data_IF_314653466563
#
_entry.id   IF_314653466563
#
_cell.length_a   1.000
_cell.length_b   1.000
_cell.length_c   1.000
_cell.angle_alpha   90.00
_cell.angle_beta   90.00
_cell.angle_gamma   90.00
#
_symmetry.space_group_name_H-M   'P 1'
#
loop_
_entity.id
_entity.type
_entity.pdbx_description
1 polymer ?
#
# COMPACT_ATOMS: atom_id res chain seq x y z
N UNK A 1 -25.31 59.47 60.06
CA UNK A 1 -26.47 59.10 58.85
C UNK A 1 -25.45 58.32 58.17
N UNK A 2 -26.53 57.17 58.97
CA UNK A 2 -27.53 56.46 58.57
C UNK A 2 -27.23 55.61 56.78
N UNK A 3 -27.93 54.46 56.57
CA UNK A 3 -28.60 53.38 56.77
C UNK A 3 -28.16 52.51 56.34
N UNK A 4 -28.26 50.62 56.89
CA UNK A 4 -29.02 50.27 56.01
C UNK A 4 -28.37 49.47 55.09
N UNK A 5 -28.27 48.01 54.83
CA UNK A 5 -28.09 47.23 53.59
C UNK A 5 -29.02 46.38 53.13
N UNK A 6 -28.77 46.06 52.06
CA UNK A 6 -30.29 45.08 51.47
C UNK A 6 -29.88 43.67 51.59
N UNK A 7 -30.95 43.07 52.56
CA UNK A 7 -31.92 42.05 51.85
C UNK A 7 -31.16 40.57 51.04
N UNK A 8 -31.24 39.41 51.84
CA UNK A 8 -31.17 38.04 50.79
C UNK A 8 -32.23 38.02 50.64
N UNK A 9 -32.58 37.49 49.20
CA UNK A 9 -33.42 37.25 48.41
C UNK A 9 -33.94 35.26 48.63
N UNK A 10 -34.88 34.75 48.98
CA UNK A 10 -34.88 33.68 49.57
C UNK A 10 -35.74 32.50 47.96
N UNK A 11 -34.70 31.91 47.51
CA UNK A 11 -34.97 31.32 45.88
C UNK A 11 -35.98 29.95 46.63
N UNK A 12 -37.33 30.08 46.13
CA UNK A 12 -38.44 29.33 46.15
C UNK A 12 -38.19 27.73 45.26
N UNK A 13 -38.08 26.64 45.37
CA UNK A 13 -38.05 25.92 44.90
C UNK A 13 -39.67 25.24 43.84
N UNK A 14 -39.05 25.47 42.28
CA UNK A 14 -40.08 24.58 41.59
C UNK A 14 -39.27 23.70 40.92
N UNK A 15 -40.52 22.47 41.24
CA UNK A 15 -40.16 20.76 41.10
C UNK A 15 -39.30 20.70 39.60
N UNK A 16 -38.81 20.19 39.17
CA UNK A 16 -38.37 19.12 38.51
C UNK A 16 -39.03 17.76 38.83
N UNK A 17 -39.72 17.35 37.17
CA UNK A 17 -40.51 15.84 37.40
C UNK A 17 -38.76 15.17 37.24
N UNK A 18 -38.91 14.16 37.36
CA UNK A 18 -37.78 12.85 36.83
C UNK A 18 -39.05 12.32 35.86
N UNK A 19 -37.99 12.67 34.57
CA UNK A 19 -38.22 11.83 33.21
C UNK A 19 -37.53 10.58 32.98
N UNK A 20 -38.30 9.56 32.70
CA UNK A 20 -37.54 8.12 32.75
C UNK A 20 -36.84 7.81 31.23
N UNK A 21 -35.43 7.98 32.14
CA UNK A 21 -34.56 7.30 30.58
C UNK A 21 -35.15 5.90 30.24
N UNK A 22 -36.17 5.90 29.38
CA UNK A 22 -36.23 4.60 28.44
C UNK A 22 -36.04 5.04 27.16
N UNK A 23 -35.07 4.04 26.45
CA UNK A 23 -34.96 3.20 25.07
C UNK A 23 -33.65 4.10 24.60
N UNK A 24 -32.62 3.55 25.14
CA UNK A 24 -31.27 3.48 24.06
C UNK A 24 -30.64 2.24 23.69
N UNK A 25 -31.71 1.16 22.88
CA UNK A 25 -31.32 -0.31 22.66
C UNK A 25 -30.63 0.17 21.04
N UNK A 26 -29.23 -0.35 21.15
CA UNK A 26 -28.82 -0.44 19.60
C UNK A 26 -27.73 0.17 19.71
N UNK A 27 -26.51 0.20 19.64
CA UNK A 27 -25.80 1.45 18.83
C UNK A 27 -25.11 0.24 17.62
N UNK A 28 -25.69 -0.86 17.36
CA UNK A 28 -26.03 -1.14 15.72
C UNK A 28 -26.31 -0.98 14.54
N UNK A 29 -26.73 0.20 14.46
CA UNK A 29 -26.98 0.74 13.35
C UNK A 29 -26.43 1.93 13.12
N UNK A 30 -25.19 2.00 12.88
CA UNK A 30 -24.15 3.47 12.38
C UNK A 30 -23.00 2.31 11.43
N UNK A 31 -22.92 1.49 11.26
CA UNK A 31 -21.96 1.03 10.79
C UNK A 31 -22.51 0.42 8.98
N UNK A 32 -23.18 1.59 8.24
CA UNK A 32 -23.49 1.97 7.09
C UNK A 32 -22.92 3.29 5.96
N UNK A 33 -21.80 3.42 6.70
CA UNK A 33 -21.36 4.19 5.93
C UNK A 33 -20.65 3.01 4.28
N UNK A 34 -20.73 3.50 3.10
CA UNK A 34 -20.67 2.82 2.18
C UNK A 34 -19.91 1.34 2.00
N UNK A 35 -20.25 0.21 1.84
CA UNK A 35 -19.48 -0.91 1.59
C UNK A 35 -18.69 -0.68 0.81
N UNK A 36 -17.39 -0.05 0.79
CA UNK A 36 -17.03 0.29 -0.50
C UNK A 36 -15.69 -1.04 0.00
N UNK A 37 -15.78 -1.52 -1.54
CA UNK A 37 -14.59 -3.23 -1.53
C UNK A 37 -13.52 -2.58 -0.69
N UNK A 38 -12.90 -3.89 0.31
CA UNK A 38 -11.77 -3.82 0.69
C UNK A 38 -10.64 -3.94 -0.42
N UNK A 39 -9.96 -2.70 -0.49
CA UNK A 39 -8.89 -3.02 -1.71
C UNK A 39 -8.94 -1.73 -2.30
N UNK A 40 -7.58 -1.26 -2.82
CA UNK A 40 -7.64 -0.17 -4.00
C UNK A 40 -7.95 -1.04 -5.21
N UNK A 41 -8.90 -0.21 -5.78
CA UNK A 41 -9.19 -0.59 -6.63
C UNK A 41 -8.27 -0.40 -8.35
N UNK A 42 -7.53 -1.18 -9.57
CA UNK A 42 -6.98 -0.88 -10.32
C UNK A 42 -6.64 0.27 -10.72
N UNK A 43 -7.79 1.01 -11.01
CA UNK A 43 -7.66 3.04 -11.25
C UNK A 43 -7.68 3.71 -10.00
N UNK A 44 -7.75 3.46 -8.92
CA UNK A 44 -7.32 3.80 -7.74
C UNK A 44 -5.72 3.18 -7.66
N UNK A 45 -5.16 2.42 -7.84
CA UNK A 45 -3.57 2.05 -7.93
C UNK A 45 -3.13 3.09 -9.23
N UNK A 46 -3.77 3.13 -10.69
CA UNK A 46 -3.07 3.69 -11.20
C UNK A 46 -3.07 5.66 -10.75
N UNK A 47 -4.21 5.40 -10.58
CA UNK A 47 -4.08 7.19 -9.74
C UNK A 47 -3.29 7.45 -8.79
N UNK A 48 -2.72 6.72 -7.37
CA UNK A 48 -1.46 7.11 -7.17
C UNK A 48 -0.26 6.44 -7.95
N UNK A 49 0.01 5.97 -8.77
CA UNK A 49 1.19 5.63 -9.30
C UNK A 49 1.38 6.84 -10.32
N UNK A 50 0.46 7.60 -10.12
CA UNK A 50 0.87 9.18 -11.53
C UNK A 50 1.63 9.97 -10.69
N UNK A 51 2.11 9.53 -9.17
CA UNK A 51 2.66 10.42 -7.96
C UNK A 51 4.35 10.05 -8.57
N UNK A 52 4.77 8.84 -9.15
CA UNK A 52 5.63 8.65 -9.43
C UNK A 52 6.61 9.08 -10.52
N UNK A 53 7.94 9.30 -10.01
CA UNK A 53 9.18 10.36 -10.18
C UNK A 53 9.61 9.78 -11.97
N UNK A 54 9.33 10.36 -13.04
CA UNK A 54 9.60 10.14 -14.73
C UNK A 54 10.39 11.42 -14.46
N UNK A 55 11.55 11.04 -15.47
CA UNK A 55 12.61 11.80 -16.57
C UNK A 55 11.68 12.69 -17.68
N UNK A 56 11.90 13.79 -17.76
CA UNK A 56 11.56 14.42 -19.48
C UNK A 56 12.77 15.52 -19.57
N UNK A 57 12.57 15.39 -20.82
CA UNK A 57 13.51 16.46 -21.50
C UNK A 57 12.26 17.76 -22.39
N UNK A 58 12.68 18.42 -21.79
CA UNK A 58 11.51 19.56 -22.27
C UNK A 58 11.75 19.75 -23.97
N UNK A 59 10.65 20.47 -25.00
CA UNK A 59 11.22 20.78 -25.86
C UNK A 59 11.58 22.30 -26.41
N UNK A 60 10.98 23.08 -25.56
CA UNK A 60 10.96 24.52 -24.92
C UNK A 60 11.21 24.96 -23.73
N UNK A 61 11.65 25.98 -23.64
CA UNK A 61 12.05 26.71 -21.99
C UNK A 61 10.20 26.89 -21.39
N UNK A 62 10.12 26.45 -20.28
CA UNK A 62 8.50 26.34 -19.68
C UNK A 62 8.88 27.15 -18.11
N UNK A 63 8.25 27.83 -17.91
CA UNK A 63 8.21 28.38 -16.74
C UNK A 63 7.88 27.79 -15.23
N UNK A 64 8.23 28.03 -14.43
CA UNK A 64 7.80 27.48 -13.01
C UNK A 64 6.23 28.00 -13.08
N UNK A 65 5.34 26.45 -12.47
CA UNK A 65 4.03 26.41 -12.12
C UNK A 65 3.91 26.52 -10.69
N UNK A 66 3.20 27.93 -10.33
CA UNK A 66 2.48 28.18 -8.85
C UNK A 66 1.09 26.81 -8.71
N UNK A 67 1.82 25.57 -7.50
CA UNK A 67 1.06 24.75 -7.52
C UNK A 67 0.93 24.55 -5.58
N UNK A 68 -0.56 24.17 -5.27
CA UNK A 68 -0.81 23.36 -3.65
C UNK A 68 0.45 23.43 -3.28
N UNK A 69 1.01 22.17 -4.21
CA UNK A 69 2.40 21.50 -3.55
C UNK A 69 3.93 22.24 -4.06
N UNK A 70 3.25 23.57 -3.94
CA UNK A 70 4.73 24.58 -4.37
C UNK A 70 4.87 24.45 -5.61
N UNK A 71 5.76 25.56 -5.83
CA UNK A 71 6.33 25.80 -7.01
C UNK A 71 7.17 24.82 -7.50
N UNK A 72 7.00 24.31 -9.01
CA UNK A 72 7.77 23.46 -9.66
C UNK A 72 8.82 24.42 -10.71
N UNK A 73 10.29 23.66 -10.58
CA UNK A 73 11.26 23.80 -10.98
C UNK A 73 11.03 24.25 -12.49
N UNK A 74 11.61 25.57 -13.53
CA UNK A 74 10.98 25.97 -14.28
C UNK A 74 12.11 24.74 -15.27
N UNK A 75 11.95 24.32 -16.65
CA UNK A 75 11.33 23.50 -17.11
C UNK A 75 12.70 24.15 -18.11
N UNK A 76 14.42 23.81 -18.80
CA UNK A 76 15.10 24.49 -19.56
C UNK A 76 15.44 23.26 -20.66
N UNK A 77 15.29 23.08 -21.92
CA UNK A 77 15.84 22.09 -22.85
C UNK A 77 17.56 22.39 -22.61
N UNK A 78 18.13 21.32 -23.23
CA UNK A 78 17.67 20.08 -23.17
C UNK A 78 18.01 19.25 -21.83
N UNK A 79 18.01 19.81 -20.43
CA UNK A 79 18.42 19.45 -19.39
C UNK A 79 17.25 18.09 -18.72
N UNK A 80 17.65 16.81 -18.54
CA UNK A 80 17.08 16.01 -17.93
C UNK A 80 16.74 16.45 -16.85
N UNK A 81 14.79 16.55 -16.41
CA UNK A 81 14.71 17.01 -15.22
C UNK A 81 13.76 15.82 -14.62
N UNK A 82 13.72 15.43 -13.44
CA UNK A 82 12.37 14.54 -12.63
C UNK A 82 11.29 15.80 -12.29
N UNK A 83 9.90 14.51 -13.07
CA UNK A 83 8.87 15.47 -12.65
C UNK A 83 7.87 14.06 -12.38
N UNK A 84 6.96 14.53 -11.50
CA UNK A 84 5.91 13.58 -11.49
C UNK A 84 5.02 12.89 -12.58
N UNK A 85 4.30 12.25 -12.90
CA UNK A 85 4.18 11.35 -14.18
C UNK A 85 2.58 11.93 -14.72
N UNK A 86 2.07 12.46 -14.14
CA UNK A 86 0.98 13.61 -14.27
C UNK A 86 1.12 14.50 -14.96
N UNK A 87 2.25 15.14 -14.76
CA UNK A 87 2.45 16.28 -15.33
C UNK A 87 3.66 16.04 -16.81
N UNK A 88 4.25 14.92 -16.33
CA UNK A 88 5.36 14.01 -17.81
C UNK A 88 3.91 13.95 -18.86
N UNK A 89 3.02 12.96 -18.62
CA UNK A 89 1.65 12.93 -19.76
C UNK A 89 0.87 14.34 -19.91
N UNK A 90 0.63 14.86 -19.22
CA UNK A 90 0.34 16.16 -20.13
C UNK A 90 1.13 17.12 -20.69
N UNK A 91 2.35 17.11 -20.37
CA UNK A 91 3.59 17.45 -21.35
C UNK A 91 3.80 17.43 -22.61
N UNK A 92 3.66 15.41 -22.41
CA UNK A 92 3.62 15.00 -23.96
C UNK A 92 2.29 14.83 -24.45
N UNK A 93 1.64 14.73 -23.83
CA UNK A 93 0.22 15.28 -24.96
C UNK A 93 0.18 16.04 -25.42
N UNK A 94 0.94 17.49 -24.91
CA UNK A 94 0.76 18.87 -25.62
C UNK A 94 1.83 18.85 -26.65
N UNK A 95 3.15 17.99 -26.89
CA UNK A 95 4.34 18.10 -27.40
C UNK A 95 4.95 18.80 -27.26
N UNK A 96 5.15 19.17 -25.68
CA UNK A 96 6.13 19.79 -24.99
C UNK A 96 7.26 19.15 -24.73
N UNK A 97 7.38 18.06 -24.00
CA UNK A 97 8.43 17.13 -23.85
C UNK A 97 8.52 15.74 -24.30
N UNK A 98 9.68 14.77 -24.21
CA UNK A 98 10.18 13.89 -24.32
C UNK A 98 10.02 13.40 -22.88
N UNK A 99 9.42 11.95 -22.85
CA UNK A 99 9.68 11.04 -21.51
C UNK A 99 11.08 10.52 -21.72
N UNK A 100 12.02 10.21 -21.02
CA UNK A 100 13.01 9.23 -20.85
C UNK A 100 12.86 7.81 -20.14
N UNK A 101 12.65 6.95 -21.14
CA UNK A 101 12.34 5.82 -20.38
C UNK A 101 13.14 4.93 -19.51
N UNK A 102 12.47 5.00 -18.08
CA UNK A 102 13.07 4.14 -17.00
C UNK A 102 13.90 2.88 -17.21
N UNK A 103 15.38 2.43 -16.24
CA UNK A 103 16.43 2.02 -16.85
C UNK A 103 16.17 0.63 -16.82
N UNK A 104 14.85 0.35 -16.28
CA UNK A 104 14.39 -1.25 -16.11
C UNK A 104 13.27 -1.20 -17.06
N UNK A 105 12.76 -0.75 -17.83
CA UNK A 105 11.43 -0.69 -18.67
C UNK A 105 12.47 -0.20 -20.01
N UNK A 106 13.07 -1.38 -20.57
CA UNK A 106 13.90 -1.67 -21.97
C UNK A 106 13.53 -3.17 -22.26
N UNK A 107 13.29 -3.41 -23.68
CA UNK A 107 14.01 -5.27 -23.55
C UNK A 107 14.72 -5.98 -22.97
N UNK A 108 16.04 -5.47 -23.20
CA UNK A 108 17.06 -5.93 -22.65
C UNK A 108 17.00 -6.05 -20.82
N UNK A 109 16.50 -4.92 -19.74
CA UNK A 109 16.43 -5.39 -18.81
C UNK A 109 15.37 -6.01 -18.38
N UNK A 110 14.19 -6.25 -19.16
CA UNK A 110 12.82 -7.06 -18.78
C UNK A 110 12.73 -8.37 -19.51
N UNK A 111 14.03 -8.65 -20.31
CA UNK A 111 14.12 -9.82 -20.35
C UNK A 111 15.31 -10.72 -19.56
N UNK A 112 16.16 -9.71 -18.99
CA UNK A 112 16.89 -10.16 -17.41
C UNK A 112 16.07 -10.71 -16.44
N UNK A 113 15.40 -9.98 -15.84
CA UNK A 113 14.36 -9.67 -15.29
C UNK A 113 13.73 -10.55 -15.49
N UNK A 114 13.00 -11.07 -16.61
CA UNK A 114 11.95 -12.67 -17.04
C UNK A 114 12.58 -13.88 -16.74
N UNK A 115 13.57 -13.47 -16.66
CA UNK A 115 15.19 -14.89 -16.61
C UNK A 115 14.94 -15.39 -15.37
N UNK A 116 15.47 -13.81 -14.55
CA UNK A 116 15.49 -14.20 -13.08
C UNK A 116 14.13 -14.60 -12.11
N UNK A 117 12.99 -14.13 -12.74
CA UNK A 117 11.93 -14.59 -12.30
C UNK A 117 11.02 -15.83 -12.84
N UNK A 118 11.58 -16.42 -13.42
CA UNK A 118 11.49 -17.82 -14.50
C UNK A 118 12.40 -18.99 -13.52
N UNK A 119 13.43 -18.72 -13.09
CA UNK A 119 14.91 -19.40 -12.85
C UNK A 119 14.66 -19.46 -10.90
N UNK A 120 14.21 -18.59 -10.32
CA UNK A 120 13.65 -18.79 -9.02
C UNK A 120 12.12 -18.66 -8.74
N UNK A 121 11.86 -19.80 -8.55
CA UNK A 121 10.55 -20.28 -8.39
C UNK A 121 10.08 -19.39 -7.03
N UNK A 122 10.92 -19.47 -6.03
CA UNK A 122 10.30 -18.91 -4.93
C UNK A 122 10.47 -17.72 -3.93
N UNK A 123 11.40 -16.71 -5.43
CA UNK A 123 11.40 -15.26 -5.04
C UNK A 123 11.38 -14.16 -5.97
N UNK A 124 10.80 -13.43 -5.95
CA UNK A 124 10.79 -11.57 -6.91
C UNK A 124 11.95 -11.63 -7.15
N UNK A 125 11.89 -10.90 -8.25
CA UNK A 125 13.31 -9.85 -9.11
C UNK A 125 13.08 -8.92 -7.64
N UNK A 126 14.36 -8.48 -7.44
CA UNK A 126 14.55 -7.76 -6.22
C UNK A 126 14.11 -6.06 -6.35
N UNK A 127 13.91 -5.37 -5.80
CA UNK A 127 13.32 -4.30 -5.57
C UNK A 127 14.11 -3.07 -5.85
N UNK A 128 14.22 -1.80 -5.88
CA UNK A 128 15.32 -0.99 -6.26
C UNK A 128 16.03 -0.62 -4.90
N UNK A 129 16.92 -0.27 -5.06
CA UNK A 129 17.48 -0.22 -3.95
C UNK A 129 16.90 1.88 -3.17
N UNK A 130 16.31 1.50 -1.76
CA UNK A 130 16.52 2.58 -1.32
C UNK A 130 17.28 3.50 -0.14
N UNK A 131 17.12 4.74 -0.50
CA UNK A 131 18.53 5.87 -0.27
C UNK A 131 18.04 5.31 1.67
N UNK A 132 19.02 5.73 2.84
CA UNK A 132 18.89 5.09 4.45
C UNK A 132 17.99 5.99 4.21
N UNK A 133 17.01 6.07 5.58
CA UNK A 133 15.84 6.85 6.54
C UNK A 133 16.43 8.00 6.87
N UNK A 134 16.19 9.74 6.73
CA UNK A 134 17.08 10.41 7.19
C UNK A 134 16.29 10.40 8.21
N UNK A 135 16.92 10.35 9.59
CA UNK A 135 16.51 11.05 11.01
C UNK A 135 16.03 12.55 10.71
N UNK A 136 14.18 12.69 10.90
CA UNK A 136 13.66 13.99 10.91
C UNK A 136 14.28 14.54 11.90
N UNK A 137 14.41 15.34 11.90
CA UNK A 137 14.24 16.38 12.78
C UNK A 137 12.65 16.77 13.98
N UNK A 138 13.10 16.86 15.19
CA UNK A 138 11.17 16.48 15.83
C UNK A 138 10.21 17.42 15.85
N UNK A 139 10.50 18.50 14.89
CA UNK A 139 9.76 19.37 14.77
C UNK A 139 9.18 19.16 13.06
N UNK A 140 8.52 18.35 12.98
CA UNK A 140 8.33 17.73 11.61
C UNK A 140 7.06 18.61 11.13
N UNK A 141 6.59 19.01 12.05
CA UNK A 141 5.18 19.92 11.74
C UNK A 141 5.00 21.37 11.26
N UNK A 142 6.15 22.06 11.77
CA UNK A 142 6.57 23.18 11.46
C UNK A 142 7.47 23.62 10.36
N UNK A 143 7.92 22.46 9.76
CA UNK A 143 9.18 22.72 8.44
C UNK A 143 8.36 22.43 7.51
N UNK A 144 8.17 23.51 6.63
CA UNK A 144 7.47 23.74 5.52
C UNK A 144 8.12 22.78 4.28
N UNK A 145 9.56 22.90 4.37
CA UNK A 145 10.66 22.34 3.17
C UNK A 145 10.53 20.52 3.70
N UNK A 146 10.11 20.07 4.81
CA UNK A 146 9.70 18.54 5.13
C UNK A 146 8.78 17.65 4.49
N UNK A 147 8.11 18.27 3.38
CA UNK A 147 7.05 17.32 2.57
C UNK A 147 8.26 16.31 1.79
N UNK A 148 9.37 15.88 2.38
CA UNK A 148 10.01 14.91 1.33
C UNK A 148 9.19 13.52 1.08
N UNK A 149 9.14 12.95 -0.46
CA UNK A 149 8.69 12.13 -0.90
C UNK A 149 8.81 11.25 -0.14
N UNK A 150 8.29 10.18 0.49
CA UNK A 150 8.72 8.96 0.61
C UNK A 150 8.80 7.75 -0.55
N UNK A 151 9.35 6.48 -0.51
CA UNK A 151 9.15 5.32 -1.20
C UNK A 151 7.98 5.04 -1.07
N UNK A 152 7.06 4.75 -2.12
CA UNK A 152 7.53 4.38 -3.65
C UNK A 152 8.07 5.64 -4.62
N UNK A 153 7.41 6.76 -4.36
CA UNK A 153 7.15 8.29 -5.18
C UNK A 153 9.35 8.65 -5.05
N UNK A 154 10.15 8.16 -5.10
CA UNK A 154 11.38 8.10 -4.97
C UNK A 154 11.76 8.18 -6.60
N UNK A 155 12.43 9.01 -6.77
CA UNK A 155 13.14 8.83 -8.25
C UNK A 155 14.07 7.55 -8.36
N UNK A 156 14.41 7.19 -7.35
CA UNK A 156 14.96 6.18 -6.94
C UNK A 156 14.64 4.79 -7.01
N UNK A 157 13.18 4.89 -6.78
CA UNK A 157 12.34 3.88 -7.29
C UNK A 157 11.68 3.42 -8.35
N UNK A 158 12.07 4.47 -9.32
CA UNK A 158 11.55 4.12 -10.67
C UNK A 158 12.48 5.19 -11.66
N UNK A 159 12.35 5.93 -11.96
CA UNK A 159 13.31 7.15 -13.40
C UNK A 159 14.81 6.54 -12.71
N UNK A 160 15.27 6.18 -11.83
CA UNK A 160 17.06 5.83 -11.37
C UNK A 160 17.21 4.69 -10.66
N UNK A 161 16.20 4.10 -10.28
CA UNK A 161 15.93 2.40 -10.40
C UNK A 161 17.03 1.46 -11.09
N UNK A 162 17.84 0.81 -10.67
CA UNK A 162 18.52 -0.12 -11.48
C UNK A 162 18.01 -1.03 -12.34
N UNK A 163 18.49 -1.35 -13.55
CA UNK A 163 17.96 -2.14 -15.00
C UNK A 163 17.16 -3.40 -14.43
N UNK A 164 18.23 -4.27 -13.09
CA UNK A 164 17.81 -5.32 -12.71
C UNK A 164 16.56 -5.56 -11.70
N UNK A 165 16.62 -4.28 -11.28
CA UNK A 165 15.36 -3.97 -10.06
C UNK A 165 13.49 -3.50 -10.49
N UNK A 166 12.84 -4.29 -10.08
CA UNK A 166 11.66 -3.96 -10.60
C UNK A 166 10.62 -3.24 -9.63
N UNK A 167 10.39 -1.67 -9.64
CA UNK A 167 9.55 -0.69 -8.80
C UNK A 167 8.41 -1.70 -8.77
N UNK A 168 7.84 -0.78 -7.43
CA UNK A 168 6.49 -0.85 -6.88
C UNK A 168 5.24 -0.66 -7.75
N UNK A 169 5.13 0.05 -8.41
CA UNK A 169 3.61 0.30 -9.58
C UNK A 169 4.50 0.13 -10.88
N UNK A 170 5.51 -0.87 -10.89
CA UNK A 170 6.30 -1.22 -12.39
C UNK A 170 4.63 -1.50 -13.51
N UNK A 171 4.02 -2.19 -13.37
CA UNK A 171 2.64 -2.41 -14.00
C UNK A 171 2.00 -1.05 -14.74
N UNK A 172 1.30 -0.03 -13.79
CA UNK A 172 0.95 0.61 -14.15
C UNK A 172 1.47 1.52 -14.63
N UNK A 173 2.82 1.81 -14.26
CA UNK A 173 3.98 2.94 -14.65
C UNK A 173 4.07 2.25 -16.30
N UNK A 174 4.11 1.36 -15.99
CA UNK A 174 4.88 0.85 -17.86
C UNK A 174 3.47 0.64 -18.47
N UNK A 175 2.08 0.43 -18.62
CA UNK A 175 0.96 0.96 -19.01
C UNK A 175 0.78 2.52 -19.64
N UNK A 176 0.79 3.44 -18.49
CA UNK A 176 0.58 4.66 -18.94
C UNK A 176 1.81 4.96 -19.75
N UNK A 177 3.09 4.60 -19.60
CA UNK A 177 3.84 5.32 -20.66
C UNK A 177 4.10 4.58 -22.13
N UNK A 178 3.68 3.22 -21.87
CA UNK A 178 3.60 2.87 -23.45
C UNK A 178 2.14 3.07 -23.65
N UNK A 179 1.23 4.01 -23.58
CA UNK A 179 -0.53 4.27 -23.73
C UNK A 179 0.17 5.60 -24.75
N UNK A 180 0.84 6.81 -23.91
CA UNK A 180 1.04 7.84 -24.52
C UNK A 180 2.21 8.43 -24.96
N UNK A 181 3.26 7.57 -24.62
CA UNK A 181 4.67 7.57 -25.09
C UNK A 181 4.94 6.83 -25.58
N UNK A 182 4.59 5.86 -26.59
CA UNK A 182 5.43 5.39 -27.03
C UNK A 182 6.61 5.13 -27.89
N UNK A 183 6.31 6.33 -28.38
CA UNK A 183 7.73 6.91 -29.71
C UNK A 183 8.80 7.26 -29.06
N UNK A 184 8.15 7.15 -27.57
CA UNK A 184 10.19 7.50 -26.76
C UNK A 184 11.02 5.84 -26.28
N UNK A 185 10.06 5.10 -26.53
CA UNK A 185 10.53 3.99 -26.28
C UNK A 185 11.78 3.55 -27.50
N UNK A 186 12.16 2.48 -27.21
CA UNK A 186 12.85 1.42 -28.08
C UNK A 186 11.77 0.04 -28.03
N UNK A 187 11.80 -0.77 -28.96
CA UNK A 187 10.73 -1.50 -29.31
C UNK A 187 9.19 -1.34 -28.67
N UNK A 188 8.58 -0.48 -28.53
CA UNK A 188 7.25 -1.07 -27.67
C UNK A 188 6.55 -2.02 -28.01
N UNK A 189 6.38 -2.56 -29.14
CA UNK A 189 5.55 -3.99 -28.95
C UNK A 189 6.35 -5.23 -28.19
N UNK A 190 7.57 -4.92 -28.41
CA UNK A 190 8.43 -5.96 -27.33
C UNK A 190 8.24 -5.93 -25.71
N UNK A 191 8.81 -4.68 -25.44
CA UNK A 191 8.74 -4.26 -24.49
C UNK A 191 6.76 -4.57 -23.41
N UNK A 192 6.02 -4.26 -24.60
CA UNK A 192 4.71 -4.96 -24.09
C UNK A 192 4.34 -6.13 -23.81
N UNK A 193 5.39 -7.32 -24.94
CA UNK A 193 5.25 -8.65 -24.70
C UNK A 193 5.89 -9.16 -23.62
N UNK A 194 7.32 -8.85 -23.42
CA UNK A 194 7.59 -8.71 -22.05
C UNK A 194 7.18 -8.70 -20.45
N UNK A 195 6.05 -7.18 -20.47
CA UNK A 195 5.54 -7.16 -19.39
C UNK A 195 4.45 -8.25 -18.88
N UNK A 196 3.80 -8.57 -20.66
CA UNK A 196 2.77 -9.72 -20.25
C UNK A 196 2.99 -11.12 -19.54
N UNK A 197 4.27 -11.57 -20.00
CA UNK A 197 5.00 -12.18 -19.52
C UNK A 197 5.47 -12.39 -17.97
N UNK A 198 6.07 -11.21 -17.90
CA UNK A 198 6.82 -10.86 -16.72
C UNK A 198 5.54 -11.26 -15.23
N UNK A 199 4.15 -10.37 -16.12
CA UNK A 199 2.78 -10.44 -15.25
C UNK A 199 2.11 -12.35 -15.23
N UNK A 200 2.00 -12.69 -16.50
CA UNK A 200 1.74 -14.46 -16.58
C UNK A 200 2.98 -15.16 -15.07
N UNK A 201 3.79 -15.15 -15.09
CA UNK A 201 4.81 -15.42 -14.41
C UNK A 201 5.08 -15.01 -12.82
N UNK A 202 4.68 -13.91 -12.62
CA UNK A 202 4.93 -13.09 -11.50
C UNK A 202 3.28 -13.80 -10.84
N UNK A 203 2.28 -13.15 -11.25
CA UNK A 203 0.70 -13.89 -10.85
C UNK A 203 0.66 -15.56 -10.64
N UNK A 204 1.33 -16.32 -11.39
CA UNK A 204 1.18 -17.70 -10.96
C UNK A 204 2.32 -17.62 -9.85
N UNK A 205 3.30 -17.04 -9.35
CA UNK A 205 4.07 -17.21 -8.47
C UNK A 205 3.28 -16.77 -7.30
N UNK A 206 2.56 -15.80 -7.13
CA UNK A 206 1.87 -15.22 -6.13
C UNK A 206 0.52 -16.36 -5.40
N UNK A 207 0.00 -16.93 -6.62
CA UNK A 207 -0.85 -18.01 -6.12
C UNK A 207 -0.27 -19.36 -5.72
N UNK A 208 1.04 -19.27 -6.01
CA UNK A 208 1.82 -20.82 -5.43
C UNK A 208 1.74 -20.12 -4.13
N UNK A 209 2.78 -19.04 -3.58
CA UNK A 209 3.16 -18.95 -2.50
C UNK A 209 1.45 -18.51 -1.45
N UNK A 210 0.31 -18.40 -2.24
CA UNK A 210 -0.75 -18.23 -1.19
C UNK A 210 -1.39 -19.90 -0.86
N UNK A 211 -1.13 -20.89 -1.48
CA UNK A 211 -1.22 -22.48 -0.83
C UNK A 211 -0.84 -23.15 0.48
N UNK A 212 0.41 -21.87 0.50
CA UNK A 212 1.55 -22.21 1.82
C UNK A 212 1.05 -21.29 3.25
N UNK A 213 -0.43 -20.39 3.10
CA UNK A 213 -0.66 -19.44 3.94
C UNK A 213 -1.07 -20.25 5.31
N UNK A 214 -0.81 -20.37 6.56
CA UNK A 214 -1.76 -20.71 7.48
C UNK A 214 -2.26 -19.38 8.81
N UNK A 215 -3.15 -20.31 9.11
CA UNK A 215 -4.30 -18.84 9.99
C UNK A 215 -3.17 -18.06 10.94
N UNK A 216 -2.38 -18.80 11.37
CA UNK A 216 -0.79 -18.05 12.21
C UNK A 216 0.42 -17.48 11.75
N UNK A 217 0.57 -17.83 10.45
CA UNK A 217 1.73 -17.19 9.97
C UNK A 217 1.51 -16.35 8.93
N UNK A 218 2.80 -14.99 9.08
CA UNK A 218 3.06 -14.11 8.21
C UNK A 218 3.36 -14.83 7.12
N UNK A 219 3.07 -13.78 6.15
CA UNK A 219 3.63 -13.58 4.45
C UNK A 219 4.53 -12.70 4.27
N UNK A 220 5.88 -12.75 4.08
CA UNK A 220 6.93 -11.81 3.23
C UNK A 220 6.22 -11.32 1.87
N UNK A 221 5.91 -10.45 1.56
CA UNK A 221 5.16 -10.28 0.44
C UNK A 221 6.54 -9.46 -0.80
N UNK A 222 7.89 -8.86 -0.11
CA UNK A 222 8.82 -8.50 -0.89
C UNK A 222 9.05 -8.46 -2.42
N UNK A 223 9.48 -7.49 -2.64
CA UNK A 223 9.36 -7.54 -4.22
C UNK A 223 7.89 -7.53 -5.15
N UNK A 224 6.94 -7.45 -4.32
CA UNK A 224 5.42 -7.35 -5.03
C UNK A 224 4.77 -5.87 -5.03
N UNK A 225 4.42 -5.93 -6.42
CA UNK A 225 4.18 -4.69 -7.24
C UNK A 225 2.32 -4.21 -6.46
N UNK A 226 1.92 -3.16 -6.73
CA UNK A 226 0.67 -2.81 -6.81
C UNK A 226 -0.24 -3.13 -6.71
N UNK A 227 -0.40 -3.31 -8.30
CA UNK A 227 -1.56 -3.80 -8.99
C UNK A 227 -1.58 -5.47 -8.54
N UNK A 228 -0.44 -5.90 -8.24
CA UNK A 228 -0.43 -7.18 -7.93
C UNK A 228 -1.03 -7.74 -6.59
N UNK A 229 -0.77 -6.73 -5.87
CA UNK A 229 -1.51 -6.21 -4.15
C UNK A 229 -3.22 -6.45 -4.90
N UNK A 230 -3.47 -5.20 -5.13
CA UNK A 230 -4.65 -4.97 -5.49
C UNK A 230 -5.51 -6.23 -5.98
N UNK A 231 -4.81 -7.01 -7.24
CA UNK A 231 -5.87 -7.88 -7.87
C UNK A 231 -5.75 -9.10 -6.86
N UNK A 232 -5.14 -9.25 -6.17
CA UNK A 232 -4.65 -10.83 -5.31
C UNK A 232 -5.50 -10.29 -3.64
N UNK A 233 -5.24 -9.16 -3.41
CA UNK A 233 -5.92 -8.55 -1.67
C UNK A 233 -7.30 -9.51 -1.55
N UNK A 234 -8.03 -9.19 -2.10
CA UNK A 234 -9.69 -9.38 -1.50
C UNK A 234 -9.98 -11.07 -1.51
N UNK A 235 -8.94 -11.72 -2.37
CA UNK A 235 -9.12 -13.36 -2.22
C UNK A 235 -7.98 -14.19 -1.09
N UNK A 236 -6.54 -12.87 -0.91
CA UNK A 236 -5.92 -13.82 0.04
C UNK A 236 -6.73 -13.11 1.28
N UNK A 237 -7.31 -12.05 1.75
CA UNK A 237 -7.70 -11.53 2.67
C UNK A 237 -9.11 -12.71 3.33
N UNK A 238 -9.80 -13.04 1.99
CA UNK A 238 -11.19 -14.12 2.32
C UNK A 238 -10.05 -15.41 2.77
N UNK A 239 -9.23 -15.93 2.35
CA UNK A 239 -8.88 -17.19 2.40
C UNK A 239 -7.99 -17.38 4.06
N UNK A 240 -7.76 -15.74 4.52
CA UNK A 240 -7.02 -15.98 5.50
C UNK A 240 -7.71 -15.61 6.72
N UNK A 241 -8.72 -14.76 6.42
CA UNK A 241 -9.86 -14.67 6.98
C UNK A 241 -10.44 -16.09 7.56
N UNK A 242 -10.94 -16.90 6.51
CA UNK A 242 -11.52 -18.39 6.69
C UNK A 242 -10.88 -19.68 7.65
N UNK A 243 -9.32 -19.20 7.19
CA UNK A 243 -8.61 -20.03 8.14
C UNK A 243 -8.41 -19.39 9.55
N UNK A 244 -8.46 -18.12 10.07
CA UNK A 244 -8.75 -17.95 11.20
C UNK A 244 -9.60 -18.66 11.78
N UNK A 245 -10.74 -18.06 11.31
CA UNK A 245 -12.55 -18.20 11.89
C UNK A 245 -12.28 -20.16 12.44
N UNK A 246 -11.71 -20.82 11.43
CA UNK A 246 -11.37 -22.23 11.70
C UNK A 246 -10.40 -22.84 12.78
N UNK A 247 -10.09 -21.92 12.53
CA UNK A 247 -8.42 -22.34 13.88
C UNK A 247 -9.15 -21.43 15.26
N UNK A 248 -9.61 -20.19 15.26
CA UNK A 248 -10.96 -20.22 16.20
C UNK A 248 -11.42 -21.15 16.78
N UNK A 249 -12.19 -21.28 16.07
CA UNK A 249 -13.79 -22.61 16.35
C UNK A 249 -12.67 -23.72 16.93
N UNK A 250 -11.78 -24.12 16.27
CA UNK A 250 -11.00 -25.52 16.43
C UNK A 250 -10.15 -25.43 17.83
N UNK A 251 -9.56 -24.41 18.18
CA UNK A 251 -9.15 -24.06 19.48
C UNK A 251 -10.23 -23.84 20.99
N UNK A 252 -11.45 -23.13 20.14
CA UNK A 252 -12.66 -23.14 21.07
C UNK A 252 -12.88 -24.40 21.70
N UNK A 253 -13.47 -24.91 20.74
CA UNK A 253 -13.67 -26.37 21.14
C UNK A 253 -12.50 -27.52 21.77
N UNK A 254 -11.43 -27.44 21.72
CA UNK A 254 -10.38 -28.11 22.17
C UNK A 254 -10.54 -27.40 23.97
N UNK A 255 -10.66 -26.14 24.04
CA UNK A 255 -10.32 -25.50 25.53
C UNK A 255 -11.67 -25.86 25.78
N UNK A 256 -12.96 -26.04 25.46
CA UNK A 256 -14.21 -26.54 25.60
C UNK A 256 -14.24 -28.05 26.48
N UNK A 257 -13.44 -28.77 25.36
CA UNK A 257 -13.30 -30.18 26.11
C UNK A 257 -12.11 -30.45 27.25
N UNK A 258 -11.16 -29.52 27.31
CA UNK A 258 -10.34 -29.34 28.11
C UNK A 258 -11.14 -29.44 29.36
N UNK A 259 -11.85 -28.25 29.31
CA UNK A 259 -12.77 -27.88 30.64
C UNK A 259 -13.82 -28.84 31.09
N UNK A 260 -14.14 -29.55 30.22
CA UNK A 260 -15.10 -30.64 30.32
C UNK A 260 -15.06 -31.69 31.21
N UNK A 261 -13.05 -32.01 30.31
CA UNK A 261 -12.17 -33.38 30.82
C UNK A 261 -12.06 -32.75 32.69
N UNK A 262 -11.28 -31.40 33.14
CA UNK A 262 -11.35 -30.96 34.09
C UNK A 262 -12.61 -30.76 34.99
N UNK A 263 -13.93 -30.91 34.65
CA UNK A 263 -14.86 -30.79 35.06
C UNK A 263 -15.64 -32.65 36.08
N UNK A 264 -15.62 -33.02 35.13
CA UNK A 264 -15.56 -34.54 34.92
C UNK A 264 -14.54 -35.34 35.80
N UNK A 265 -13.63 -34.60 36.82
CA UNK A 265 -12.34 -35.25 37.60
C UNK A 265 -11.58 -36.01 36.80
N UNK A 266 -11.31 -36.15 35.40
CA UNK A 266 -10.40 -37.09 34.75
C UNK A 266 -8.73 -35.90 34.84
N UNK A 267 -8.30 -35.92 36.13
CA UNK A 267 -7.02 -35.41 36.15
C UNK A 267 -6.24 -36.01 35.29
N UNK A 268 -5.73 -35.37 34.15
CA UNK A 268 -4.57 -36.15 33.14
C UNK A 268 -3.88 -36.57 34.38
N UNK A 269 -3.85 -38.13 34.01
CA UNK A 269 -2.67 -38.95 34.05
C UNK A 269 -1.51 -38.67 33.75
N UNK A 270 -0.57 -37.91 34.01
CA UNK A 270 0.56 -38.04 33.23
C UNK A 270 1.44 -38.99 33.49
N UNK A 271 1.00 -39.96 31.86
CA UNK A 271 1.65 -40.95 31.34
C UNK A 271 1.22 -40.35 29.92
N UNK A 272 2.39 -40.22 28.97
CA UNK A 272 4.05 -40.24 29.01
C UNK A 272 4.41 -39.29 27.96
N UNK A 273 5.46 -38.25 28.44
CA UNK A 273 6.47 -37.43 27.64
C UNK A 273 8.10 -38.04 27.81
N UNK A 274 8.18 -39.00 28.20
CA UNK A 274 9.37 -39.73 27.89
C UNK A 274 9.29 -40.82 27.16
N UNK A 275 9.73 -40.45 25.88
CA UNK A 275 10.76 -41.26 24.88
C UNK A 275 10.63 -40.43 23.16
N UNK A 276 11.42 -39.67 23.31
CA UNK A 276 11.86 -39.60 21.70
C UNK A 276 12.90 -38.69 21.54
N UNK A 277 14.03 -39.09 22.14
CA UNK A 277 14.89 -38.72 22.05
C UNK A 277 16.22 -39.16 23.00
N UNK A 278 16.40 -40.76 22.20
CA UNK A 278 17.51 -41.11 22.19
C UNK A 278 17.52 -42.21 21.01
N UNK A 279 18.13 -41.72 19.94
CA UNK A 279 19.33 -42.15 19.20
C UNK A 279 19.42 -41.53 17.40
#
# INVERSE_FOLDING_TARGET
METLGPRRGRVESSGGGLIPWRGIRSIHALDMALPLKAGLTPAEVAFLCEMEMVTVISRQRLESLELLGGPTKALTPPFPTPLPLWLALLLKRQRRANILPPPWLNPEALSAILDIEVDHEDTFSPPPTLPPPKTLPSDLYLDQTALEMSSPFLPSSTSNAAPDALPYHWLELSHMLLSHASDDFEEPDTVRRLLRDLKEVRMAKLRKGVKVLDAGAGVQMNGVGALEIAESRSFISGVVDGLRKIGASREQTRKERDAEDAENGYAASSIDDQDDDML
#
